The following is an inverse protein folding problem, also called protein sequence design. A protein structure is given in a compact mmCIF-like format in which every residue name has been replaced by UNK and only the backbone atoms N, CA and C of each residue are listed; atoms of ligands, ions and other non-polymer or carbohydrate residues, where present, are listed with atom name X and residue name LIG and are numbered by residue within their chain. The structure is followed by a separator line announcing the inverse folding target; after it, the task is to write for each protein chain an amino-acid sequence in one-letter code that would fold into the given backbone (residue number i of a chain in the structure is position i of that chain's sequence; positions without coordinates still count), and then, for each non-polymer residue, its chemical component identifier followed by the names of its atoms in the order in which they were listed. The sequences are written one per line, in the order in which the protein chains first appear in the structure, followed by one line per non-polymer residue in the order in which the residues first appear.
data_IF_351374873618
#
_entry.id   IF_351374873618
#
_cell.length_a   1.000
_cell.length_b   1.000
_cell.length_c   1.000
_cell.angle_alpha   90.00
_cell.angle_beta   90.00
_cell.angle_gamma   90.00
#
_symmetry.space_group_name_H-M   'P 1'
#
loop_
_entity.id
_entity.type
_entity.pdbx_description
1 polymer ?
#
# COMPACT_ATOMS: atom_id res chain seq x y z
N UNK A 1 30.54 -1.30 -46.68
CA UNK A 1 31.32 -1.32 -44.78
C UNK A 1 30.01 -0.31 -44.27
N UNK A 2 29.31 0.05 -44.45
CA UNK A 2 28.65 1.57 -43.93
C UNK A 2 28.05 0.91 -42.97
N UNK A 3 27.31 -0.38 -42.41
CA UNK A 3 26.32 -0.65 -41.62
C UNK A 3 27.03 -0.63 -39.58
N UNK A 4 28.33 -0.61 -39.77
CA UNK A 4 28.97 -0.03 -38.49
C UNK A 4 29.16 1.11 -38.34
N UNK A 5 29.05 2.26 -39.51
CA UNK A 5 29.43 3.53 -38.88
C UNK A 5 28.03 4.19 -38.67
N UNK A 6 26.60 3.68 -39.04
CA UNK A 6 25.69 4.10 -38.70
C UNK A 6 24.93 4.20 -38.00
N UNK A 7 25.24 2.74 -37.54
CA UNK A 7 25.20 2.16 -35.75
C UNK A 7 25.87 3.06 -34.94
N UNK A 8 27.27 3.42 -34.79
CA UNK A 8 27.86 4.44 -33.82
C UNK A 8 27.58 6.00 -33.96
N UNK A 9 27.23 5.98 -35.01
CA UNK A 9 26.64 7.53 -35.52
C UNK A 9 25.18 7.80 -34.46
N UNK A 10 24.12 6.72 -34.73
CA UNK A 10 22.65 6.82 -33.87
C UNK A 10 22.98 6.66 -32.53
N UNK A 11 24.04 6.07 -32.09
CA UNK A 11 24.88 5.86 -30.54
C UNK A 11 25.08 6.94 -30.16
N UNK A 12 25.76 7.69 -30.57
CA UNK A 12 26.49 8.84 -30.07
C UNK A 12 25.54 10.21 -30.40
N UNK A 13 24.47 9.85 -31.32
CA UNK A 13 23.20 10.80 -31.48
C UNK A 13 22.31 11.13 -30.18
N UNK A 14 22.27 9.62 -29.59
CA UNK A 14 21.44 8.83 -28.26
C UNK A 14 22.01 9.42 -27.39
N UNK A 15 23.51 9.33 -27.37
CA UNK A 15 24.28 9.43 -26.06
C UNK A 15 24.51 10.80 -25.81
N UNK A 16 24.31 11.55 -26.31
CA UNK A 16 24.80 13.39 -26.34
C UNK A 16 23.13 13.87 -26.30
N UNK A 17 22.04 13.51 -26.71
CA UNK A 17 20.42 14.08 -26.21
C UNK A 17 20.08 13.36 -24.66
N UNK A 18 20.79 11.84 -24.25
CA UNK A 18 20.83 11.46 -23.64
C UNK A 18 21.57 12.08 -22.39
N UNK A 19 22.75 12.90 -22.58
CA UNK A 19 23.66 13.49 -21.77
C UNK A 19 22.98 14.97 -21.58
N UNK A 20 22.57 15.75 -22.53
CA UNK A 20 22.03 17.05 -22.54
C UNK A 20 20.67 16.70 -21.40
N UNK A 21 19.76 15.99 -21.82
CA UNK A 21 18.77 15.51 -20.51
C UNK A 21 19.30 15.71 -19.22
N UNK A 22 19.76 14.41 -19.18
CA UNK A 22 20.21 14.34 -17.86
C UNK A 22 21.00 14.99 -17.16
N UNK A 23 21.58 15.84 -17.82
CA UNK A 23 22.49 17.70 -17.22
C UNK A 23 21.31 18.33 -17.02
N UNK A 24 20.07 18.63 -17.62
CA UNK A 24 18.95 19.49 -17.55
C UNK A 24 18.15 18.60 -15.99
N UNK A 25 17.83 17.55 -16.17
CA UNK A 25 17.66 16.70 -15.11
C UNK A 25 18.25 16.99 -13.57
N UNK A 26 19.67 17.06 -13.98
CA UNK A 26 20.56 17.26 -12.48
C UNK A 26 20.00 18.54 -12.09
N UNK A 27 20.37 19.62 -13.13
CA UNK A 27 20.62 20.91 -11.77
C UNK A 27 18.80 21.45 -11.67
N UNK A 28 17.86 20.79 -12.60
CA UNK A 28 16.22 20.85 -12.06
C UNK A 28 16.90 20.43 -10.41
N UNK A 29 17.24 18.88 -10.28
CA UNK A 29 16.86 18.16 -9.34
C UNK A 29 18.29 18.51 -7.67
N UNK A 30 19.25 19.31 -8.33
CA UNK A 30 19.99 19.96 -7.54
C UNK A 30 19.66 21.27 -6.71
N UNK A 31 18.36 21.65 -7.56
CA UNK A 31 17.68 23.02 -6.87
C UNK A 31 16.49 22.32 -6.00
N UNK A 32 15.45 21.92 -6.31
CA UNK A 32 14.81 21.42 -5.85
C UNK A 32 14.75 20.41 -4.74
N UNK A 33 16.08 19.63 -4.83
CA UNK A 33 16.85 18.20 -4.14
C UNK A 33 16.84 19.10 -2.58
N UNK A 34 18.10 19.75 -2.70
CA UNK A 34 18.42 20.87 -1.52
C UNK A 34 17.22 21.41 -0.38
N UNK A 35 16.20 22.20 -1.62
CA UNK A 35 15.49 22.86 -0.53
C UNK A 35 13.76 22.08 0.23
N UNK A 36 13.97 20.51 -0.89
CA UNK A 36 13.29 19.42 -0.31
C UNK A 36 13.91 18.81 1.36
N UNK A 37 15.05 18.49 0.84
CA UNK A 37 16.19 18.06 1.92
C UNK A 37 16.45 18.73 3.37
N UNK A 38 16.85 20.20 3.24
CA UNK A 38 16.77 21.23 3.74
C UNK A 38 15.47 21.22 4.91
N UNK A 39 14.01 21.58 4.15
CA UNK A 39 13.24 21.23 4.55
C UNK A 39 12.78 19.66 5.86
N UNK A 40 12.58 18.91 5.08
CA UNK A 40 12.75 17.54 5.69
C UNK A 40 13.48 17.43 6.71
N UNK A 41 14.79 17.47 6.44
CA UNK A 41 15.51 17.83 7.56
C UNK A 41 15.39 18.23 8.96
N UNK A 42 14.60 19.44 8.95
CA UNK A 42 14.58 20.68 9.48
C UNK A 42 12.86 19.63 10.64
N UNK A 43 12.05 19.08 9.72
CA UNK A 43 10.94 18.84 10.41
C UNK A 43 10.79 17.74 10.58
N UNK A 44 11.99 16.53 10.23
CA UNK A 44 12.18 15.19 11.12
C UNK A 44 12.94 15.51 12.45
N UNK A 45 14.15 16.62 12.45
CA UNK A 45 15.04 16.72 13.53
C UNK A 45 13.86 16.92 14.33
N UNK A 46 12.65 17.60 14.14
CA UNK A 46 11.71 18.64 15.35
C UNK A 46 10.58 17.31 15.60
N UNK A 47 10.24 16.59 14.41
CA UNK A 47 9.24 15.63 15.16
C UNK A 47 9.32 14.19 15.36
N UNK A 48 11.05 14.20 15.47
CA UNK A 48 11.73 12.90 15.59
C UNK A 48 11.74 11.84 16.30
N UNK A 49 11.71 12.28 17.82
CA UNK A 49 11.45 11.27 19.08
C UNK A 49 9.65 11.05 19.11
N UNK A 50 8.95 12.49 18.94
CA UNK A 50 7.53 11.75 18.94
C UNK A 50 6.95 10.32 17.87
N UNK A 51 8.04 10.48 16.77
CA UNK A 51 7.77 9.74 15.84
C UNK A 51 8.30 8.39 15.62
N UNK A 52 9.36 8.46 16.21
CA UNK A 52 10.39 6.86 16.59
C UNK A 52 9.58 6.29 17.49
N UNK A 53 8.57 6.41 18.91
CA UNK A 53 8.35 5.97 19.56
C UNK A 53 6.82 5.67 18.95
N UNK A 54 6.02 6.29 18.42
CA UNK A 54 4.81 5.70 17.21
C UNK A 54 5.52 4.60 16.69
N UNK A 55 6.18 4.91 16.07
CA UNK A 55 6.69 3.65 14.84
C UNK A 55 7.41 2.40 15.08
N UNK A 56 7.97 2.51 16.26
CA UNK A 56 8.69 1.70 17.21
C UNK A 56 7.48 0.26 17.33
N UNK A 57 6.08 0.73 17.58
CA UNK A 57 5.10 -0.14 17.88
C UNK A 57 4.41 -0.99 16.56
N UNK A 58 4.42 0.03 15.42
CA UNK A 58 4.26 -0.72 14.30
C UNK A 58 5.13 -1.33 14.37
N UNK A 59 6.54 -0.95 13.91
CA UNK A 59 7.66 -2.25 13.88
C UNK A 59 7.51 -3.51 14.40
N UNK A 60 7.52 -3.28 15.88
CA UNK A 60 7.19 -4.62 16.52
C UNK A 60 6.01 -5.80 16.02
N UNK A 61 5.11 -5.00 15.39
CA UNK A 61 3.53 -5.83 14.92
C UNK A 61 3.93 -6.50 13.80
N UNK A 62 4.61 -5.60 12.66
CA UNK A 62 5.32 -6.08 11.66
C UNK A 62 6.18 -7.54 11.82
N UNK A 63 6.91 -7.20 12.87
CA UNK A 63 8.29 -8.03 13.26
C UNK A 63 7.78 -9.56 13.31
N UNK A 64 7.00 -8.92 14.10
CA UNK A 64 5.63 -10.08 14.95
C UNK A 64 5.05 -11.15 14.21
N UNK A 65 4.45 -10.59 13.15
CA UNK A 65 4.34 -11.26 11.98
C UNK A 65 4.59 -12.29 10.75
N UNK A 66 5.84 -11.13 10.64
CA UNK A 66 6.84 -11.38 9.90
C UNK A 66 8.02 -12.94 10.54
N UNK A 67 8.35 -12.98 11.80
CA UNK A 67 8.64 -13.82 12.64
C UNK A 67 8.08 -15.09 12.33
N UNK A 68 6.32 -15.25 12.87
CA UNK A 68 5.61 -15.69 12.65
C UNK A 68 5.54 -17.00 11.13
N UNK A 69 5.24 -15.87 10.31
CA UNK A 69 5.50 -16.17 8.72
C UNK A 69 6.68 -16.86 8.31
N UNK A 70 7.74 -16.77 9.01
CA UNK A 70 9.12 -17.11 8.62
C UNK A 70 9.58 -18.64 9.69
N UNK A 71 8.35 -19.13 11.10
CA UNK A 71 9.12 -19.82 11.45
C UNK A 71 7.90 -20.91 10.53
N UNK A 72 6.64 -20.56 9.66
CA UNK A 72 6.08 -21.69 9.25
C UNK A 72 6.98 -21.61 7.74
N UNK A 73 8.06 -21.66 7.42
CA UNK A 73 8.70 -21.52 6.11
C UNK A 73 9.53 -22.92 6.59
N UNK A 74 9.69 -23.90 5.50
CA UNK A 74 10.91 -25.16 5.70
C UNK A 74 12.29 -25.18 5.53
N UNK A 75 12.96 -25.44 6.93
CA UNK A 75 14.45 -25.38 7.07
C UNK A 75 14.66 -25.92 6.16
N UNK A 76 16.53 -25.56 5.62
CA UNK A 76 17.35 -26.97 5.39
C UNK A 76 18.00 -26.16 3.86
N UNK A 77 17.71 -25.21 3.44
CA UNK A 77 17.93 -24.39 1.59
C UNK A 77 18.90 -24.01 1.73
N UNK A 78 19.67 -23.65 -0.03
CA UNK A 78 20.98 -22.87 -0.25
C UNK A 78 20.62 -21.51 0.24
N UNK A 79 19.10 -21.08 0.34
CA UNK A 79 18.87 -20.06 0.82
C UNK A 79 18.77 -19.57 1.79
N UNK A 80 18.82 -20.28 2.96
CA UNK A 80 19.02 -20.01 4.32
C UNK A 80 20.36 -19.44 4.87
N UNK A 81 21.14 -20.18 4.21
CA UNK A 81 22.50 -19.02 4.15
C UNK A 81 22.66 -17.80 3.78
N UNK A 82 22.06 -17.32 2.92
CA UNK A 82 21.98 -15.88 2.34
C UNK A 82 20.64 -15.27 2.91
N UNK A 83 19.98 -15.86 3.23
CA UNK A 83 18.97 -15.21 4.79
C UNK A 83 19.64 -15.10 5.60
N UNK A 84 20.35 -15.71 6.48
CA UNK A 84 21.23 -15.82 8.06
C UNK A 84 22.36 -14.41 7.59
N UNK A 85 23.13 -14.53 6.58
CA UNK A 85 24.21 -13.52 6.14
C UNK A 85 23.45 -12.31 5.96
N UNK A 86 21.66 -12.21 5.51
CA UNK A 86 21.15 -10.61 5.63
C UNK A 86 20.52 -10.45 6.43
N UNK A 87 20.45 -11.52 7.32
CA UNK A 87 19.69 -11.14 8.85
C UNK A 87 20.65 -10.38 9.63
N UNK A 88 21.99 -11.00 9.70
CA UNK A 88 23.09 -10.92 10.18
C UNK A 88 23.46 -9.09 10.02
N UNK A 89 23.56 -9.35 8.62
CA UNK A 89 23.38 -7.52 8.11
C UNK A 89 22.89 -6.30 8.43
N UNK A 90 21.16 -7.33 8.76
CA UNK A 90 20.01 -6.14 8.89
C UNK A 90 20.11 -5.81 10.96
N UNK A 91 20.68 -7.10 11.37
CA UNK A 91 20.71 -6.86 13.15
C UNK A 91 21.58 -5.31 13.09
N UNK A 92 23.05 -6.22 12.43
CA UNK A 92 23.72 -4.61 12.34
C UNK A 92 23.24 -2.92 11.94
N UNK A 93 22.88 -3.01 10.79
CA UNK A 93 22.30 -1.51 10.65
C UNK A 93 21.03 -1.49 11.85
N UNK A 94 20.49 -2.12 12.21
CA UNK A 94 19.43 -1.97 13.54
C UNK A 94 20.13 -1.25 14.38
N UNK A 95 20.92 -1.72 15.03
CA UNK A 95 21.49 -0.83 15.88
C UNK A 95 22.45 0.24 15.72
N UNK A 96 22.76 0.35 14.36
CA UNK A 96 23.39 1.63 13.78
C UNK A 96 22.45 2.47 13.48
N UNK A 97 21.16 2.01 13.26
CA UNK A 97 19.94 3.11 12.83
C UNK A 97 19.30 3.77 13.86
N UNK A 98 19.11 2.96 15.14
CA UNK A 98 18.67 3.55 16.38
C UNK A 98 19.90 4.61 17.16
N UNK A 99 21.20 4.36 17.23
CA UNK A 99 22.18 5.10 17.56
C UNK A 99 22.63 6.57 16.57
N UNK A 100 22.67 6.37 15.59
CA UNK A 100 22.82 7.72 14.80
C UNK A 100 21.96 8.96 14.77
N UNK A 101 21.66 9.87 14.52
CA UNK A 101 21.06 11.23 13.89
C UNK A 101 20.95 10.60 12.60
N UNK A 102 19.85 11.45 11.89
CA UNK A 102 19.35 11.23 10.86
C UNK A 102 20.05 11.92 9.61
N UNK A 103 20.93 12.87 10.55
CA UNK A 103 21.75 13.49 9.09
C UNK A 103 23.20 12.78 8.91
N UNK A 104 23.32 12.15 9.38
CA UNK A 104 24.47 10.49 9.36
C UNK A 104 24.06 9.87 8.32
N UNK A 105 22.83 9.36 8.82
CA UNK A 105 22.23 8.38 7.86
C UNK A 105 22.22 8.85 6.44
N UNK A 106 21.60 9.84 6.61
CA UNK A 106 21.60 10.85 5.20
C UNK A 106 22.92 10.93 4.66
N UNK A 107 24.22 10.96 4.96
CA UNK A 107 25.31 11.37 4.32
C UNK A 107 26.20 9.95 4.05
N UNK A 108 25.58 8.79 5.00
CA UNK A 108 25.96 7.61 4.26
C UNK A 108 25.61 7.15 3.27
N UNK A 109 24.16 7.53 3.05
CA UNK A 109 23.33 7.27 1.60
C UNK A 109 23.94 7.75 0.84
N UNK A 110 24.31 9.36 0.90
CA UNK A 110 24.94 10.49 -0.47
C UNK A 110 26.31 9.59 -1.14
N UNK A 111 26.79 9.30 0.10
CA UNK A 111 28.52 8.42 -0.17
C UNK A 111 28.17 7.31 -0.91
N UNK A 112 26.79 6.05 -0.57
CA UNK A 112 26.30 4.97 -1.17
C UNK A 112 26.07 5.51 -2.27
N UNK A 113 25.17 6.22 -2.84
CA UNK A 113 24.48 6.66 -3.52
C UNK A 113 25.71 6.94 -4.91
N UNK A 114 26.84 7.82 -4.67
CA UNK A 114 27.66 8.01 -5.28
C UNK A 114 28.80 7.35 -5.50
N UNK A 115 29.02 5.96 -4.70
CA UNK A 115 29.84 5.23 -5.46
C UNK A 115 28.54 4.17 -6.41
N UNK A 116 28.05 3.85 -6.26
CA UNK A 116 26.59 3.06 -6.76
C UNK A 116 25.78 3.50 -7.63
N UNK A 117 25.96 4.48 -9.09
CA UNK A 117 24.30 5.20 -9.06
C UNK A 117 23.45 4.29 -9.96
N UNK A 118 24.15 3.01 -10.37
CA UNK A 118 22.98 2.63 -10.89
C UNK A 118 22.04 2.02 -9.66
N UNK A 119 22.51 1.00 -8.42
CA UNK A 119 21.77 0.76 -7.90
C UNK A 119 20.71 1.92 -6.83
N UNK A 120 21.19 3.19 -6.73
CA UNK A 120 20.46 4.55 -6.61
C UNK A 120 19.62 4.33 -7.18
N UNK A 121 19.80 4.64 -8.45
CA UNK A 121 18.59 5.10 -9.46
C UNK A 121 17.45 4.44 -9.86
N UNK A 122 17.67 2.52 -9.60
CA UNK A 122 17.15 1.21 -9.76
C UNK A 122 16.49 1.37 -8.21
N UNK A 123 16.76 1.65 -7.26
CA UNK A 123 16.40 1.43 -6.11
C UNK A 123 15.26 2.63 -5.58
N UNK A 124 15.42 4.01 -6.16
CA UNK A 124 14.59 5.28 -6.22
C UNK A 124 13.50 4.55 -6.91
N UNK A 125 13.60 4.61 -8.46
CA UNK A 125 12.82 4.12 -9.04
C UNK A 125 11.84 3.38 -8.65
N UNK A 126 12.25 1.82 -8.24
CA UNK A 126 11.30 1.18 -7.35
C UNK A 126 10.55 1.69 -5.83
N UNK A 127 10.90 2.47 -5.23
CA UNK A 127 10.56 2.98 -4.35
C UNK A 127 9.36 4.17 -4.61
N UNK A 128 9.88 4.71 -5.33
CA UNK A 128 8.80 5.97 -6.29
C UNK A 128 7.64 5.22 -6.66
N UNK A 129 7.57 4.10 -7.85
CA UNK A 129 6.58 3.37 -8.15
C UNK A 129 6.34 2.91 -7.11
N UNK A 130 6.52 2.46 -5.65
CA UNK A 130 5.96 1.53 -5.00
C UNK A 130 5.15 2.68 -4.18
N UNK A 131 5.29 3.92 -3.58
CA UNK A 131 5.04 5.43 -3.24
C UNK A 131 3.32 5.15 -4.01
N UNK A 132 3.69 5.46 -5.41
CA UNK A 132 2.74 5.58 -6.11
C UNK A 132 1.57 4.88 -5.96
N UNK A 133 2.03 3.54 -6.10
CA UNK A 133 1.14 2.05 -6.44
C UNK A 133 0.29 1.69 -5.25
N UNK A 134 1.16 1.89 -4.03
CA UNK A 134 0.64 1.78 -2.49
C UNK A 134 -0.42 2.81 -2.21
N UNK A 135 -0.04 4.16 -2.49
CA UNK A 135 -0.72 5.85 -2.37
C UNK A 135 -1.96 5.45 -3.12
N UNK A 136 -2.06 5.22 -4.17
CA UNK A 136 -3.53 4.95 -4.82
C UNK A 136 -4.12 3.45 -4.78
N UNK A 137 -3.48 2.70 -4.12
CA UNK A 137 -4.16 1.86 -3.57
C UNK A 137 -5.02 2.03 -1.90
N UNK A 138 -4.40 2.41 -1.25
CA UNK A 138 -4.88 3.30 0.57
C UNK A 138 -6.12 3.97 -0.16
N UNK A 139 -5.76 4.88 -1.17
CA UNK A 139 -7.03 5.65 -1.36
C UNK A 139 -8.21 5.15 -1.93
N UNK A 140 -8.50 3.74 -1.43
CA UNK A 140 -10.11 3.14 -2.21
C UNK A 140 -10.08 2.13 -1.09
N UNK A 141 -9.93 2.74 0.48
CA UNK A 141 -10.49 2.39 1.49
C UNK A 141 -10.59 3.45 2.89
N UNK A 142 -11.98 4.00 1.72
CA UNK A 142 -13.31 4.55 2.82
C UNK A 142 -14.21 3.51 2.65
N UNK A 143 -13.83 2.71 3.93
CA UNK A 143 -15.01 2.21 4.06
C UNK A 143 -16.15 3.45 4.36
N UNK A 144 -17.43 3.57 3.33
CA UNK A 144 -18.45 4.87 4.57
C UNK A 144 -19.13 4.01 5.02
N UNK A 145 -18.83 3.67 6.62
CA UNK A 145 -19.36 3.34 7.85
C UNK A 145 -21.04 3.18 7.07
N UNK A 146 -21.74 1.63 7.15
CA UNK A 146 -22.96 1.58 7.30
C UNK A 146 -23.52 1.86 8.06
N UNK A 147 -23.62 2.76 8.65
CA UNK A 147 -24.69 3.21 10.20
C UNK A 147 -25.73 2.64 10.63
N UNK A 148 -25.61 1.49 11.07
CA UNK A 148 -26.43 1.04 11.84
C UNK A 148 -26.66 1.08 13.01
N UNK A 149 -27.56 1.78 13.28
CA UNK A 149 -28.63 1.42 14.81
C UNK A 149 -27.31 1.95 15.95
N UNK A 150 -27.42 2.78 16.81
CA UNK A 150 -27.58 2.85 18.32
C UNK A 150 -28.70 4.06 18.99
N UNK A 151 -29.04 3.69 19.70
CA UNK A 151 -30.25 4.41 20.46
C UNK A 151 -30.65 5.81 21.09
N UNK A 152 -31.52 7.17 20.69
CA UNK A 152 -31.65 7.48 21.52
C UNK A 152 -32.89 8.37 20.85
N UNK A 153 -33.84 9.44 21.96
CA UNK A 153 -35.14 9.06 22.04
C UNK A 153 -36.05 10.24 20.99
N UNK A 154 -37.95 9.71 20.81
CA UNK A 154 -38.36 10.67 20.76
C UNK A 154 -38.91 11.62 21.22
N UNK A 155 -38.79 13.14 20.04
CA UNK A 155 -39.43 14.08 20.36
C UNK A 155 -40.34 14.30 19.15
N UNK A 156 -41.47 15.04 19.01
CA UNK A 156 -42.54 14.93 18.33
C UNK A 156 -42.77 16.57 17.55
N UNK A 157 -42.87 16.27 16.11
CA UNK A 157 -44.14 16.65 15.30
C UNK A 157 -43.68 18.23 14.68
N UNK A 158 -44.13 18.80 14.15
CA UNK A 158 -45.38 18.43 12.82
C UNK A 158 -45.45 18.52 11.35
N UNK A 159 -45.88 17.25 10.57
CA UNK A 159 -46.90 17.53 9.87
C UNK A 159 -46.95 18.44 8.52
N UNK A 160 -47.06 18.04 7.50
CA UNK A 160 -48.06 19.02 6.40
C UNK A 160 -48.65 17.77 5.49
N UNK A 161 -49.93 18.06 4.80
CA UNK A 161 -50.56 17.12 3.92
C UNK A 161 -51.40 18.27 2.71
N UNK A 162 -51.56 17.37 1.31
CA UNK A 162 -52.74 16.90 1.21
C UNK A 162 -52.44 16.03 0.35
N UNK A 163 -53.00 15.47 0.06
CA UNK A 163 -54.88 14.93 -0.62
C UNK A 163 -54.34 14.21 -2.66
N UNK A 164 -54.66 13.73 -2.81
CA UNK A 164 -55.92 12.78 -2.86
C UNK A 164 -55.25 10.95 -3.22
N UNK A 165 -55.81 10.38 -3.18
CA UNK A 165 -57.52 9.41 -2.96
C UNK A 165 -57.82 8.58 -2.53
N UNK A 166 -58.86 7.73 -3.32
CA UNK A 166 -59.31 6.22 -2.40
C UNK A 166 -59.81 5.15 -3.24
N UNK A 167 -59.40 4.12 -3.05
CA UNK A 167 -60.62 2.80 -2.89
C UNK A 167 -60.24 1.64 -2.29
N UNK A 168 -60.95 1.41 -1.37
CA UNK A 168 -60.34 0.25 -0.79
C UNK A 168 -61.77 -1.25 -1.04
N UNK A 169 -62.00 -2.21 -1.10
CA UNK A 169 -62.99 -2.83 -0.39
C UNK A 169 -62.12 -3.81 0.88
N UNK A 170 -62.58 -3.97 2.03
CA UNK A 170 -62.31 -5.35 3.16
C UNK A 170 -62.92 -6.41 2.38
N UNK A 171 -62.79 -7.96 3.08
CA UNK A 171 -63.08 -8.86 2.88
C UNK A 171 -62.20 -9.89 3.68
N UNK A 172 -62.72 -10.28 4.79
CA UNK A 172 -62.42 -11.43 5.33
C UNK A 172 -63.35 -12.60 5.81
N UNK A 173 -63.78 -14.12 6.00
CA UNK A 173 -62.86 -14.81 6.76
C UNK A 173 -62.40 -16.14 6.37
N UNK A 174 -62.08 -16.89 7.03
CA UNK A 174 -61.84 -18.25 7.36
C UNK A 174 -62.97 -19.48 6.76
N UNK A 175 -62.72 -20.58 6.57
CA UNK A 175 -63.18 -21.65 7.11
C UNK A 175 -62.02 -22.81 6.57
N UNK A 176 -61.94 -23.24 7.94
CA UNK A 176 -61.10 -24.98 7.31
C UNK A 176 -61.92 -26.12 7.14
N UNK A 177 -61.44 -26.88 6.14
CA UNK A 177 -62.13 -28.96 5.96
C UNK A 177 -60.93 -29.47 5.10
N UNK A 178 -60.41 -30.33 6.41
CA UNK A 178 -59.91 -32.12 5.70
C UNK A 178 -60.39 -32.47 4.45
N UNK A 179 -59.19 -33.23 3.80
CA UNK A 179 -59.61 -34.69 3.45
C UNK A 179 -59.61 -35.06 1.69
N UNK A 180 -58.74 -35.96 1.89
CA UNK A 180 -58.67 -36.30 0.05
C UNK A 180 -57.17 -36.93 -0.46
N UNK A 181 -56.29 -37.91 -0.29
CA UNK A 181 -55.21 -38.08 -1.35
C UNK A 181 -55.20 -38.13 -2.68
N UNK A 182 -53.86 -38.63 -3.14
CA UNK A 182 -54.04 -39.76 -4.27
C UNK A 182 -52.61 -40.07 -4.36
N UNK A 183 -52.21 -41.18 -4.61
CA UNK A 183 -50.77 -42.40 -4.26
C UNK A 183 -50.62 -42.10 -5.91
N UNK A 184 -49.30 -42.01 -5.96
CA UNK A 184 -48.92 -42.59 -7.27
C UNK A 184 -47.55 -43.21 -7.20
N UNK A 185 -47.44 -44.12 -7.63
CA UNK A 185 -46.03 -45.58 -7.69
C UNK A 185 -45.85 -45.20 -8.97
N UNK A 186 -44.33 -45.86 -8.71
CA UNK A 186 -43.91 -46.65 -10.01
C UNK A 186 -43.26 -47.69 -9.25
N UNK A 187 -43.79 -48.73 -10.45
CA UNK A 187 -43.85 -50.09 -10.19
C UNK A 187 -42.60 -50.88 -10.92
N UNK A 188 -41.39 -51.36 -10.63
CA UNK A 188 -40.17 -51.94 -10.46
C UNK A 188 -40.76 -52.71 -11.71
N UNK A 189 -39.73 -53.48 -12.63
CA UNK A 189 -39.68 -55.06 -13.25
C UNK A 189 -37.83 -55.13 -13.68
N UNK A 190 -37.21 -56.12 -13.28
CA UNK A 190 -36.05 -56.92 -13.49
C UNK A 190 -37.05 -58.33 -13.08
#
# INVERSE_FOLDING_TARGET
MSTSDDIKKTADDIGDKAKATAHDVVDAAKRTGREAVDSATAEATRRGNEAKSATAGEIRTVAEALRKAADDLQDGSYQEKTFGYLANNLADMSDRVESKDIGEIVEDLTYYARRNPVLFLGGAALLGFAVTRFGKATSRSTPYEAGYGTDRPATAQPQQTPGFASASPAGSPAAATTRGGAVHAPRTQV
#
